data_IF_864491451560
#
_entry.id   IF_864491451560
#
_cell.length_a   1.000
_cell.length_b   1.000
_cell.length_c   1.000
_cell.angle_alpha   90.00
_cell.angle_beta   90.00
_cell.angle_gamma   90.00
#
_symmetry.space_group_name_H-M   'P 1'
#
loop_
_entity.id
_entity.type
_entity.pdbx_description
1 polymer ?
#
# COMPACT_ATOMS: atom_id res chain seq x y z
N UNK A 1 30.92 50.25 -10.82
CA UNK A 1 29.83 49.60 -9.96
C UNK A 1 28.85 50.38 -10.45
N UNK A 2 27.87 49.26 -10.42
CA UNK A 2 27.54 47.92 -9.79
C UNK A 2 27.16 46.77 -10.25
N UNK A 3 27.90 45.51 -9.97
CA UNK A 3 27.67 44.52 -10.26
C UNK A 3 26.83 43.44 -9.81
N UNK A 4 26.29 42.59 -10.80
CA UNK A 4 25.88 41.10 -10.75
C UNK A 4 25.16 40.72 -9.44
N UNK A 5 23.67 40.16 -9.48
CA UNK A 5 23.37 39.32 -7.85
C UNK A 5 21.87 38.74 -8.62
N UNK A 6 22.39 37.99 -9.63
CA UNK A 6 20.74 36.67 -10.04
C UNK A 6 21.04 35.90 -9.34
N UNK A 7 20.19 36.42 -8.20
CA UNK A 7 20.16 35.20 -6.89
C UNK A 7 18.78 34.20 -7.64
N UNK A 8 19.88 32.97 -7.91
CA UNK A 8 19.43 31.73 -8.57
C UNK A 8 18.25 31.06 -7.29
N UNK A 9 16.94 31.15 -7.35
CA UNK A 9 16.30 30.62 -6.32
C UNK A 9 15.95 29.41 -6.82
N UNK A 10 16.53 28.47 -5.87
CA UNK A 10 15.65 26.81 -5.85
C UNK A 10 16.33 26.24 -6.34
N UNK A 11 17.84 25.69 -6.84
CA UNK A 11 17.85 24.03 -6.68
C UNK A 11 16.92 23.38 -5.42
N UNK A 12 15.86 23.27 -6.76
CA UNK A 12 15.20 21.92 -5.62
C UNK A 12 16.39 20.67 -5.57
N UNK A 13 16.95 20.34 -4.21
CA UNK A 13 17.24 19.42 -3.97
C UNK A 13 16.41 17.99 -4.24
N UNK A 14 16.28 17.46 -5.74
CA UNK A 14 15.58 16.26 -5.94
C UNK A 14 16.17 15.04 -4.54
N UNK A 15 15.70 15.12 -3.60
CA UNK A 15 15.92 14.05 -3.02
C UNK A 15 15.31 12.64 -3.83
N UNK A 16 16.78 12.02 -3.65
CA UNK A 16 16.87 10.72 -3.84
C UNK A 16 15.71 9.75 -3.48
N UNK A 17 14.98 9.30 -4.29
CA UNK A 17 14.05 8.49 -3.54
C UNK A 17 14.36 7.02 -3.88
N UNK A 18 13.47 6.26 -3.11
CA UNK A 18 13.73 4.56 -2.65
C UNK A 18 15.13 4.55 -2.08
N UNK A 19 15.38 5.29 -1.30
CA UNK A 19 16.57 5.06 -0.36
C UNK A 19 16.68 3.55 0.50
N UNK A 20 15.91 2.97 0.34
CA UNK A 20 15.15 1.52 1.23
C UNK A 20 16.79 1.15 2.02
N UNK A 21 17.62 0.89 0.78
CA UNK A 21 18.69 0.33 1.26
C UNK A 21 19.85 0.42 2.25
N UNK A 22 19.95 1.99 2.50
CA UNK A 22 20.42 3.28 3.58
C UNK A 22 20.19 2.56 4.50
N UNK A 23 18.50 1.85 4.98
CA UNK A 23 18.53 2.01 6.43
C UNK A 23 18.91 0.61 6.99
N UNK A 24 19.07 1.26 8.14
CA UNK A 24 20.64 0.27 8.87
C UNK A 24 19.16 -0.15 10.23
N UNK A 25 19.16 -2.05 10.65
CA UNK A 25 18.08 -2.35 11.30
C UNK A 25 19.25 -3.08 12.53
N UNK A 26 19.11 -2.69 13.53
CA UNK A 26 19.36 -2.92 14.91
C UNK A 26 18.65 -4.09 15.64
N UNK A 27 18.59 -5.56 15.03
CA UNK A 27 17.73 -6.25 15.50
C UNK A 27 17.96 -6.75 17.26
N UNK A 28 19.36 -6.74 17.57
CA UNK A 28 19.13 -6.69 19.26
C UNK A 28 19.34 -5.52 20.11
N UNK A 29 18.88 -4.56 19.44
CA UNK A 29 18.59 -3.35 20.23
C UNK A 29 17.23 -2.52 19.84
N UNK A 30 16.66 -3.90 19.10
CA UNK A 30 14.98 -3.26 18.59
C UNK A 30 15.24 -1.53 17.97
N UNK A 31 16.31 -1.70 17.13
CA UNK A 31 16.34 -0.25 16.56
C UNK A 31 16.72 0.02 15.10
N UNK A 32 16.24 1.17 14.38
CA UNK A 32 16.54 1.44 12.87
C UNK A 32 17.16 2.69 13.14
N UNK A 33 18.23 2.99 12.16
CA UNK A 33 19.12 4.27 11.68
C UNK A 33 18.32 4.71 10.26
N UNK A 34 18.11 5.84 10.35
CA UNK A 34 17.66 6.37 9.14
C UNK A 34 18.52 7.57 9.18
N UNK A 35 19.19 7.72 7.46
CA UNK A 35 19.54 8.68 6.83
C UNK A 35 18.92 10.06 6.97
N UNK A 36 19.40 10.86 7.30
CA UNK A 36 19.51 12.50 7.41
C UNK A 36 18.97 12.35 5.75
N UNK A 37 17.35 12.90 5.90
CA UNK A 37 16.52 13.18 5.11
C UNK A 37 15.59 11.98 4.14
N UNK A 38 15.64 11.10 4.62
CA UNK A 38 15.01 9.30 4.58
C UNK A 38 13.78 9.64 5.34
N UNK A 39 12.22 9.07 5.00
CA UNK A 39 11.44 9.04 5.99
C UNK A 39 11.14 7.53 5.69
N UNK A 40 10.05 6.95 6.22
CA UNK A 40 9.49 5.92 6.32
C UNK A 40 8.30 5.80 6.06
N UNK A 41 7.64 5.07 5.00
CA UNK A 41 5.50 5.57 4.87
C UNK A 41 5.67 3.73 4.52
N UNK A 42 4.56 3.61 5.48
CA UNK A 42 4.27 2.15 5.83
C UNK A 42 2.78 1.61 5.18
N UNK A 43 2.47 2.44 4.40
CA UNK A 43 0.86 3.12 4.22
C UNK A 43 1.09 1.42 3.57
N UNK A 44 1.73 1.23 2.59
CA UNK A 44 1.98 -0.20 1.56
C UNK A 44 1.61 -1.61 2.46
N UNK A 45 1.59 -1.82 4.03
CA UNK A 45 2.18 -2.75 4.91
C UNK A 45 1.49 -2.83 5.89
N UNK A 46 0.78 -1.57 6.01
CA UNK A 46 0.77 -1.67 7.99
C UNK A 46 -1.08 -2.27 7.91
N UNK A 47 -1.59 -2.34 7.03
CA UNK A 47 -3.12 -2.88 6.68
C UNK A 47 -2.80 -3.89 6.95
N UNK A 48 -2.48 -4.95 6.24
CA UNK A 48 -2.48 -5.88 6.25
C UNK A 48 -1.68 -7.25 7.73
N UNK A 49 -0.33 -6.30 8.02
CA UNK A 49 -0.10 -6.23 9.09
C UNK A 49 -1.01 -6.42 10.80
N UNK A 50 -1.95 -5.21 10.23
CA UNK A 50 -2.80 -4.92 11.43
C UNK A 50 -3.57 -6.23 11.45
N UNK A 51 -4.36 -6.75 10.07
CA UNK A 51 -5.32 -7.44 10.12
C UNK A 51 -4.70 -8.87 10.47
N UNK A 52 -3.16 -9.04 10.42
CA UNK A 52 -2.76 -10.33 10.78
C UNK A 52 -2.75 -10.89 12.54
N UNK A 53 -2.16 -9.34 12.72
CA UNK A 53 -1.86 -9.39 14.32
C UNK A 53 -3.46 -9.07 14.97
N UNK A 54 -4.34 -8.63 14.27
CA UNK A 54 -5.84 -9.09 15.00
C UNK A 54 -6.49 -10.22 14.54
N UNK A 55 -6.40 -10.96 13.93
CA UNK A 55 -6.59 -12.47 13.71
C UNK A 55 -6.23 -13.38 14.71
N UNK A 56 -4.57 -13.08 14.76
CA UNK A 56 -3.42 -13.76 15.81
C UNK A 56 -4.24 -13.31 17.20
N UNK A 57 -4.50 -11.96 17.87
CA UNK A 57 -5.72 -11.98 18.98
C UNK A 57 -7.00 -12.68 18.71
N UNK A 58 -7.53 -12.77 18.05
CA UNK A 58 -9.06 -12.98 18.28
C UNK A 58 -9.38 -14.43 17.92
N UNK A 59 -8.70 -15.33 17.15
CA UNK A 59 -8.64 -16.87 17.34
C UNK A 59 -8.54 -17.29 17.96
N UNK A 60 -8.07 -17.10 19.12
CA UNK A 60 -8.37 -17.72 20.46
C UNK A 60 -9.95 -17.71 20.98
N UNK A 61 -10.72 -16.91 20.66
CA UNK A 61 -12.31 -16.77 20.76
C UNK A 61 -13.36 -17.52 19.69
N UNK A 62 -12.32 -17.96 18.80
CA UNK A 62 -13.13 -18.95 17.99
C UNK A 62 -12.82 -18.04 16.07
N UNK A 63 -13.41 -18.68 14.93
CA UNK A 63 -13.13 -18.45 13.85
C UNK A 63 -13.43 -17.04 13.61
N UNK A 64 -12.44 -16.28 12.66
CA UNK A 64 -12.70 -14.81 12.57
C UNK A 64 -11.91 -14.53 11.03
N UNK A 65 -12.54 -13.42 10.67
CA UNK A 65 -12.05 -12.76 9.62
C UNK A 65 -12.19 -11.44 9.78
N UNK A 66 -10.78 -10.53 9.30
CA UNK A 66 -10.74 -9.28 9.84
C UNK A 66 -10.15 -8.77 8.16
N UNK A 67 -11.09 -7.35 7.91
CA UNK A 67 -10.72 -6.92 6.99
C UNK A 67 -10.65 -5.42 7.15
N UNK A 68 -9.04 -4.55 6.89
CA UNK A 68 -8.45 -3.32 7.24
C UNK A 68 -8.30 -3.10 5.91
N UNK A 69 -9.61 -2.17 5.15
CA UNK A 69 -9.73 -1.51 4.18
C UNK A 69 -9.38 -1.96 3.12
N UNK A 70 -9.59 -3.12 2.76
CA UNK A 70 -9.55 -4.45 1.59
C UNK A 70 -8.51 -5.27 1.62
N UNK A 71 -7.90 -5.37 2.55
CA UNK A 71 -6.73 -6.01 2.99
C UNK A 71 -7.62 -7.37 4.32
N UNK A 72 -7.38 -8.27 3.83
CA UNK A 72 -8.67 -9.35 4.49
C UNK A 72 -7.43 -10.58 4.55
N UNK A 73 -7.56 -10.98 6.52
CA UNK A 73 -6.99 -11.70 6.74
C UNK A 73 -7.84 -12.55 7.53
N UNK A 74 -7.60 -14.07 7.33
CA UNK A 74 -8.98 -14.97 7.61
C UNK A 74 -8.47 -15.98 8.69
N UNK A 75 -8.36 -16.41 10.11
CA UNK A 75 -8.32 -17.77 10.68
C UNK A 75 -8.67 -18.73 10.29
N UNK A 76 -9.61 -19.50 11.21
CA UNK A 76 -10.12 -20.87 11.05
C UNK A 76 -11.73 -20.48 10.75
N UNK A 77 -11.34 -21.49 9.24
CA UNK A 77 -12.99 -21.61 8.74
C UNK A 77 -14.34 -21.74 10.14
N UNK A 78 -15.27 -21.10 9.33
CA UNK A 78 -16.48 -21.05 10.32
C UNK A 78 -17.58 -21.93 9.86
N UNK A 79 -17.58 -22.64 10.98
CA UNK A 79 -18.92 -23.98 11.24
C UNK A 79 -18.32 -24.72 9.66
N UNK A 80 -18.97 -25.44 9.16
CA UNK A 80 -18.82 -26.36 7.81
C UNK A 80 -18.14 -26.08 6.44
N UNK A 81 -17.84 -24.81 6.77
CA UNK A 81 -17.40 -24.01 5.05
C UNK A 81 -16.21 -24.30 4.91
N UNK A 82 -15.69 -24.63 3.51
CA UNK A 82 -14.00 -24.82 3.70
C UNK A 82 -13.23 -23.72 3.92
N UNK A 83 -14.21 -22.45 4.64
CA UNK A 83 -13.31 -20.88 4.49
C UNK A 83 -14.55 -19.88 4.66
N UNK A 84 -13.74 -18.58 4.93
CA UNK A 84 -14.47 -17.54 4.96
C UNK A 84 -14.75 -17.30 3.16
N UNK A 85 -16.03 -16.54 2.81
CA UNK A 85 -16.39 -16.59 1.50
C UNK A 85 -15.99 -14.93 0.87
N UNK A 86 -15.02 -14.67 0.05
CA UNK A 86 -14.69 -13.06 -0.46
C UNK A 86 -15.07 -13.55 -1.73
N UNK A 87 -14.65 -12.13 -2.43
CA UNK A 87 -14.85 -11.86 -3.44
C UNK A 87 -13.80 -10.73 -3.86
N UNK A 88 -12.99 -10.97 -5.21
CA UNK A 88 -11.82 -9.58 -5.64
C UNK A 88 -12.66 -9.17 -6.78
N UNK A 89 -12.70 -8.17 -6.52
CA UNK A 89 -13.34 -7.33 -7.43
C UNK A 89 -12.50 -6.70 -8.58
N UNK A 90 -13.03 -7.39 -9.87
CA UNK A 90 -12.03 -6.95 -11.29
C UNK A 90 -12.20 -5.21 -11.37
N UNK A 91 -10.96 -4.81 -11.56
CA UNK A 91 -10.45 -3.38 -11.58
C UNK A 91 -11.65 -2.70 -12.62
N UNK A 92 -12.69 -1.79 -12.58
CA UNK A 92 -13.35 -1.05 -13.98
C UNK A 92 -12.78 0.22 -14.40
N UNK A 93 -13.65 0.32 -15.33
CA UNK A 93 -13.12 2.16 -15.36
C UNK A 93 -14.54 2.66 -15.21
N UNK A 94 -14.27 4.39 -14.77
CA UNK A 94 -15.93 4.86 -14.63
C UNK A 94 -16.64 4.77 -15.64
N UNK A 95 -16.29 4.53 -16.61
CA UNK A 95 -17.04 4.52 -17.95
C UNK A 95 -17.91 2.80 -18.27
N UNK A 96 -17.46 1.61 -17.28
CA UNK A 96 -18.37 0.90 -17.26
C UNK A 96 -19.73 1.15 -16.03
N UNK A 97 -20.91 1.20 -17.16
CA UNK A 97 -22.23 0.95 -16.74
C UNK A 97 -22.58 -0.78 -16.13
N UNK A 98 -21.51 -1.75 -16.15
CA UNK A 98 -22.39 -2.92 -15.67
C UNK A 98 -21.12 -2.82 -14.21
N UNK A 99 -21.83 -3.65 -12.95
CA UNK A 99 -20.97 -3.60 -11.59
C UNK A 99 -19.99 -5.09 -12.24
N UNK A 100 -19.14 -4.30 -11.34
CA UNK A 100 -17.79 -5.05 -11.68
C UNK A 100 -17.62 -6.65 -11.75
N UNK A 101 -17.08 -7.28 -12.58
CA UNK A 101 -17.11 -8.84 -12.68
C UNK A 101 -15.94 -9.47 -10.88
N UNK A 102 -16.89 -10.00 -10.55
CA UNK A 102 -16.24 -10.35 -9.11
C UNK A 102 -15.60 -11.72 -9.19
N UNK A 103 -14.77 -12.06 -8.63
CA UNK A 103 -14.29 -13.77 -8.44
C UNK A 103 -14.04 -14.38 -7.09
N UNK A 104 -15.39 -15.12 -6.74
CA UNK A 104 -15.32 -15.83 -5.45
C UNK A 104 -14.35 -16.45 -5.18
N UNK A 105 -13.50 -16.35 -3.83
CA UNK A 105 -12.90 -17.09 -3.46
C UNK A 105 -13.02 -17.96 -1.67
N UNK A 106 -12.35 -18.63 -1.11
CA UNK A 106 -12.52 -19.29 -0.27
C UNK A 106 -11.42 -18.55 0.65
N UNK A 107 -11.14 -17.98 1.87
CA UNK A 107 -9.92 -17.69 2.85
C UNK A 107 -9.67 -18.54 4.17
N UNK A 108 -8.90 -19.79 4.27
CA UNK A 108 -8.94 -20.41 5.79
C UNK A 108 -7.69 -20.40 5.73
N UNK A 109 -7.40 -20.01 6.87
CA UNK A 109 -5.56 -19.40 7.44
C UNK A 109 -5.38 -18.49 6.72
N UNK A 110 -5.53 -17.98 5.96
CA UNK A 110 -4.69 -16.50 4.64
C UNK A 110 -4.99 -15.32 4.34
N UNK A 111 -3.83 -14.59 4.04
CA UNK A 111 -4.60 -13.13 3.85
C UNK A 111 -4.50 -12.64 2.65
N UNK A 112 -5.47 -12.16 2.05
CA UNK A 112 -5.65 -11.31 0.92
C UNK A 112 -5.77 -9.98 0.68
N UNK A 113 -4.64 -9.50 0.14
CA UNK A 113 -4.60 -7.70 -0.46
C UNK A 113 -4.71 -7.37 -1.49
N UNK A 114 -5.37 -6.59 -2.44
CA UNK A 114 -5.24 -5.81 -3.35
C UNK A 114 -4.70 -4.57 -3.82
N UNK A 115 -3.64 -4.40 -4.40
CA UNK A 115 -3.23 -3.14 -4.85
C UNK A 115 -3.98 -2.54 -6.16
N UNK A 116 -4.50 -1.36 -6.57
CA UNK A 116 -5.04 -0.85 -7.89
C UNK A 116 -5.29 0.84 -7.73
N UNK A 117 -4.64 0.88 -9.10
CA UNK A 117 -5.09 2.44 -9.10
C UNK A 117 -6.19 3.19 -9.88
N UNK A 118 -7.22 2.46 -9.05
CA UNK A 118 -8.71 2.92 -8.94
C UNK A 118 -9.36 3.49 -8.35
N UNK A 119 -8.93 2.98 -6.70
CA UNK A 119 -9.33 4.14 -5.27
C UNK A 119 -8.76 5.24 -5.40
N UNK A 120 -7.47 5.28 -5.30
CA UNK A 120 -6.63 6.13 -4.66
C UNK A 120 -5.97 7.01 -5.81
N UNK A 121 -6.10 8.16 -6.59
CA UNK A 121 -5.98 8.75 -7.70
C UNK A 121 -6.14 10.51 -7.68
N UNK A 122 -5.43 10.93 -8.53
CA UNK A 122 -5.96 12.31 -8.34
C UNK A 122 -5.40 13.21 -9.88
N UNK A 123 -5.93 14.27 -10.00
CA UNK A 123 -5.93 14.77 -11.65
C UNK A 123 -4.82 16.17 -11.50
N UNK A 124 -3.45 15.86 -12.67
CA UNK A 124 -3.09 16.99 -12.10
C UNK A 124 -2.88 17.51 -13.98
N UNK A 125 -3.46 18.43 -14.14
CA UNK A 125 -3.21 19.02 -15.52
C UNK A 125 -4.13 17.61 -16.63
N UNK A 126 -3.73 17.39 -17.76
CA UNK A 126 -4.19 16.48 -18.19
C UNK A 126 -3.77 14.75 -17.84
N UNK A 127 -3.11 14.61 -16.75
CA UNK A 127 -2.63 13.24 -16.40
C UNK A 127 -3.01 13.42 -15.49
N UNK A 128 -3.19 11.57 -15.05
CA UNK A 128 -3.96 10.71 -13.64
C UNK A 128 -3.04 10.23 -12.69
N UNK A 129 -2.96 10.62 -11.84
CA UNK A 129 -1.61 10.48 -11.41
C UNK A 129 -2.64 9.27 -9.68
N UNK A 130 -1.57 8.20 -9.04
CA UNK A 130 -2.37 6.99 -8.42
C UNK A 130 -1.02 7.41 -7.35
N UNK A 131 -1.39 6.80 -5.63
CA UNK A 131 -0.39 6.75 -4.89
C UNK A 131 0.56 5.82 -4.75
N UNK A 132 0.45 4.85 -5.86
CA UNK A 132 1.29 3.92 -6.05
C UNK A 132 2.63 4.83 -6.67
N UNK A 133 4.17 4.05 -6.08
CA UNK A 133 5.22 5.20 -6.22
C UNK A 133 6.01 4.36 -6.75
N UNK A 134 6.83 4.63 -8.19
CA UNK A 134 7.83 3.66 -8.61
C UNK A 134 9.27 4.29 -7.48
N UNK A 135 9.95 3.38 -6.75
CA UNK A 135 11.16 4.20 -5.56
C UNK A 135 11.80 4.75 -6.45
N UNK A 136 12.13 4.45 -8.20
CA UNK A 136 13.32 4.30 -8.78
C UNK A 136 13.07 5.98 -9.55
N UNK A 137 11.70 6.49 -9.71
CA UNK A 137 11.73 7.74 -9.83
C UNK A 137 11.08 8.72 -9.31
N UNK A 138 10.60 7.98 -8.19
CA UNK A 138 9.97 9.06 -7.48
C UNK A 138 8.50 9.58 -7.84
N UNK A 139 8.07 8.87 -8.78
CA UNK A 139 6.83 9.17 -9.40
C UNK A 139 5.96 8.25 -9.50
N UNK A 140 4.67 8.48 -9.66
CA UNK A 140 3.14 7.36 -9.51
C UNK A 140 3.96 6.49 -11.31
N UNK A 141 3.72 4.79 -10.58
CA UNK A 141 4.35 3.78 -11.69
C UNK A 141 3.61 3.97 -13.03
N UNK A 142 4.04 3.88 -13.86
CA UNK A 142 3.64 3.68 -15.77
C UNK A 142 2.60 2.93 -15.76
N UNK A 143 2.23 1.76 -14.56
CA UNK A 143 1.30 1.09 -14.90
C UNK A 143 -0.16 0.67 -14.92
N UNK A 144 -0.95 0.45 -15.47
CA UNK A 144 -2.20 0.42 -15.61
C UNK A 144 -2.97 -0.40 -14.37
N UNK A 145 -2.33 -1.03 -13.79
CA UNK A 145 -2.93 -2.63 -13.08
C UNK A 145 -2.52 -2.08 -12.09
#
# INVERSE_FOLDING_TARGET
QIGSGAVNCGTTMQRATGQWQSIACDAARHAVLLPAGVGLDLGGIAKGFTAEQVVNFLSQWGPCLVDAGGDLTAGDAPGNYPGWPVAIAMPSTPAELEPPTAVPLWLNNATLATSGVDYRWWQQGDRRLHHLIDPRTGLPAANKV
#
